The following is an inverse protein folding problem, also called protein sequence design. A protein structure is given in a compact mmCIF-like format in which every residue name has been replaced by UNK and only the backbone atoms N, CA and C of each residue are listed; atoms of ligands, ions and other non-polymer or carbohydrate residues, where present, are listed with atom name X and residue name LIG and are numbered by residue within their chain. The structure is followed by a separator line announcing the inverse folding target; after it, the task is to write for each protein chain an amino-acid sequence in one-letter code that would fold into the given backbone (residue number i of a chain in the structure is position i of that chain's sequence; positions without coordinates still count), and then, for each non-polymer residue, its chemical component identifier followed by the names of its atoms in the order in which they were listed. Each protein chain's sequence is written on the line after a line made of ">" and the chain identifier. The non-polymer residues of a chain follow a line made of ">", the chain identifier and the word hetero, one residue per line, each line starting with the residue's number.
data_IF_371933226452
#
_entry.id   IF_371933226452
#
_cell.length_a   1.000
_cell.length_b   1.000
_cell.length_c   1.000
_cell.angle_alpha   90.00
_cell.angle_beta   90.00
_cell.angle_gamma   90.00
#
_symmetry.space_group_name_H-M   'P 1'
#
loop_
_entity.id
_entity.type
_entity.pdbx_description
1 polymer ?
#
# COMPACT_ATOMS: atom_id res chain seq x y z
N UNK A 1 6.77 69.57 -32.44
CA UNK A 1 7.04 69.42 -31.27
C UNK A 1 6.10 67.98 -30.67
N UNK A 2 5.58 67.28 -31.63
CA UNK A 2 4.40 65.86 -31.38
C UNK A 2 4.37 64.74 -31.94
N UNK A 3 6.37 64.54 -32.30
CA UNK A 3 6.03 63.01 -33.22
C UNK A 3 7.10 61.85 -31.89
N UNK A 4 7.62 62.94 -31.27
CA UNK A 4 8.81 61.91 -30.61
C UNK A 4 7.95 61.08 -29.55
N UNK A 5 7.07 61.42 -28.95
CA UNK A 5 6.40 60.20 -27.37
C UNK A 5 5.32 58.97 -27.68
N UNK A 6 5.13 59.11 -29.59
CA UNK A 6 4.52 58.21 -29.66
C UNK A 6 5.14 56.67 -29.93
N UNK A 7 7.13 57.16 -30.28
CA UNK A 7 7.29 56.31 -30.31
C UNK A 7 8.28 55.45 -28.96
N UNK A 8 8.33 56.15 -28.00
CA UNK A 8 8.22 55.76 -26.28
C UNK A 8 7.38 54.74 -25.67
N UNK A 9 6.15 55.29 -26.24
CA UNK A 9 4.95 54.25 -25.63
C UNK A 9 4.49 53.39 -26.70
N UNK A 10 5.54 52.99 -28.16
CA UNK A 10 5.18 51.63 -28.18
C UNK A 10 6.40 50.73 -27.86
N UNK A 11 7.49 51.13 -27.58
CA UNK A 11 8.62 50.76 -27.44
C UNK A 11 8.53 50.17 -26.05
N UNK A 12 7.69 50.77 -25.01
CA UNK A 12 7.22 50.10 -23.90
C UNK A 12 6.39 49.22 -23.83
N UNK A 13 5.43 49.20 -24.64
CA UNK A 13 4.33 48.23 -25.07
C UNK A 13 4.75 46.87 -25.52
N UNK A 14 6.06 46.82 -25.87
CA UNK A 14 6.19 45.77 -26.69
C UNK A 14 7.36 45.12 -25.54
N UNK A 15 7.88 45.80 -24.83
CA UNK A 15 9.27 45.42 -23.78
C UNK A 15 8.55 44.55 -22.15
N UNK A 16 6.34 45.55 -21.92
CA UNK A 16 5.89 44.92 -21.19
C UNK A 16 5.07 43.80 -21.77
N UNK A 17 5.20 42.95 -23.11
CA UNK A 17 4.16 42.16 -23.99
C UNK A 17 5.27 40.75 -23.81
N UNK A 18 6.86 41.31 -23.69
CA UNK A 18 7.74 40.06 -23.79
C UNK A 18 8.02 39.67 -22.10
N UNK A 19 7.58 40.82 -21.63
CA UNK A 19 7.51 39.75 -19.79
C UNK A 19 6.64 39.07 -19.30
N UNK A 20 5.30 38.59 -20.16
CA UNK A 20 4.30 38.02 -19.60
C UNK A 20 4.77 36.42 -20.37
N UNK A 21 5.60 36.61 -21.08
CA UNK A 21 6.38 34.55 -22.03
C UNK A 21 6.94 33.97 -20.73
N UNK A 22 7.25 34.68 -19.88
CA UNK A 22 8.14 33.62 -18.61
C UNK A 22 6.82 32.52 -18.49
N UNK A 23 6.41 31.77 -19.45
CA UNK A 23 5.70 30.40 -18.14
C UNK A 23 6.62 29.72 -17.37
N UNK A 24 5.45 30.03 -16.33
CA UNK A 24 6.26 29.13 -15.36
C UNK A 24 5.93 27.53 -15.37
N UNK A 25 7.43 27.41 -16.49
CA UNK A 25 7.34 25.70 -16.25
C UNK A 25 7.70 25.78 -14.63
N UNK A 26 6.88 25.03 -14.05
CA UNK A 26 6.73 24.91 -12.92
C UNK A 26 7.07 23.47 -12.67
N UNK A 27 8.84 23.10 -12.82
CA UNK A 27 8.85 21.81 -12.60
C UNK A 27 8.58 21.89 -11.30
N UNK A 28 7.38 21.12 -10.62
CA UNK A 28 6.87 20.41 -9.50
C UNK A 28 8.25 19.85 -9.17
N UNK A 29 9.32 20.22 -7.95
CA UNK A 29 9.89 19.15 -7.31
C UNK A 29 9.30 18.18 -6.55
N UNK A 30 9.34 16.80 -7.50
CA UNK A 30 8.65 15.69 -6.51
C UNK A 30 9.67 15.40 -5.71
N UNK A 31 9.01 15.59 -4.38
CA UNK A 31 9.66 15.36 -2.93
C UNK A 31 9.50 13.87 -3.16
N UNK A 32 10.76 13.52 -2.60
CA UNK A 32 11.45 12.03 -2.06
C UNK A 32 10.04 11.17 -1.47
N UNK A 33 9.95 10.02 -1.60
CA UNK A 33 8.47 9.60 -0.82
C UNK A 33 8.98 9.21 0.04
N UNK A 34 8.30 9.07 1.29
CA UNK A 34 9.00 8.15 2.57
C UNK A 34 8.77 7.07 1.49
N UNK A 35 9.62 5.55 2.21
CA UNK A 35 9.65 4.54 2.27
C UNK A 35 9.20 3.67 2.88
N UNK A 36 8.33 2.72 2.64
CA UNK A 36 8.16 1.66 4.07
C UNK A 36 7.47 0.31 3.02
N UNK A 37 7.06 -0.63 3.86
CA UNK A 37 7.21 -2.09 3.46
C UNK A 37 6.17 -2.34 4.34
N UNK A 38 5.48 -3.64 3.84
CA UNK A 38 4.46 -4.91 4.76
C UNK A 38 5.49 -5.78 5.08
N UNK A 39 5.63 -6.23 6.55
CA UNK A 39 5.67 -7.44 6.64
C UNK A 39 4.92 -8.22 7.30
N UNK A 40 4.35 -9.47 6.54
CA UNK A 40 3.18 -10.20 5.88
C UNK A 40 3.41 -11.97 6.13
N UNK A 41 3.74 -12.06 7.62
CA UNK A 41 3.95 -13.27 8.12
C UNK A 41 3.77 -13.66 9.65
N UNK A 42 3.37 -14.71 9.38
CA UNK A 42 3.24 -15.43 11.07
C UNK A 42 4.20 -15.78 11.83
N UNK A 43 5.30 -15.76 11.46
CA UNK A 43 6.95 -15.40 11.84
C UNK A 43 8.03 -14.62 11.62
N UNK A 44 8.14 -13.73 12.28
CA UNK A 44 8.81 -12.08 12.28
C UNK A 44 10.26 -13.02 12.52
N UNK A 45 10.67 -12.85 11.44
CA UNK A 45 12.77 -13.26 11.36
C UNK A 45 13.64 -12.66 10.63
N UNK A 46 13.77 -11.41 11.12
CA UNK A 46 14.81 -10.45 10.47
C UNK A 46 16.02 -10.91 10.59
N UNK A 47 16.11 -11.65 9.16
CA UNK A 47 17.19 -12.52 8.89
C UNK A 47 18.15 -11.37 8.22
N UNK A 48 19.04 -11.43 8.01
CA UNK A 48 20.84 -10.17 7.36
C UNK A 48 19.91 -10.21 6.17
N UNK A 49 19.16 -10.76 5.18
CA UNK A 49 18.61 -10.23 4.00
C UNK A 49 17.63 -9.20 4.22
N UNK A 50 16.73 -9.47 5.01
CA UNK A 50 15.68 -8.43 5.37
C UNK A 50 16.22 -7.00 5.84
N UNK A 51 17.14 -7.07 6.86
CA UNK A 51 17.95 -6.18 7.54
C UNK A 51 18.90 -5.27 6.23
N UNK A 52 19.33 -5.96 5.36
CA UNK A 52 20.79 -5.22 4.72
C UNK A 52 19.32 -4.83 3.92
N UNK A 53 18.19 -5.35 3.26
CA UNK A 53 17.04 -4.95 1.75
C UNK A 53 17.14 -3.37 3.08
N UNK A 54 16.54 -3.45 4.28
CA UNK A 54 15.83 -2.03 5.24
C UNK A 54 16.76 -1.04 4.89
N UNK A 55 18.03 -1.39 4.88
CA UNK A 55 19.31 -0.24 5.38
C UNK A 55 19.52 0.01 3.77
N UNK A 56 19.63 -0.60 2.92
CA UNK A 56 20.13 -0.43 1.73
C UNK A 56 19.13 0.52 0.45
N UNK A 57 18.07 0.42 1.23
CA UNK A 57 16.91 1.35 0.64
C UNK A 57 16.41 2.33 1.31
N UNK A 58 17.01 3.17 2.77
CA UNK A 58 16.70 3.41 3.64
C UNK A 58 15.18 3.87 4.06
N UNK A 59 14.68 2.18 4.05
CA UNK A 59 13.22 2.49 4.50
C UNK A 59 13.49 2.21 6.28
N UNK A 60 12.10 3.29 6.32
CA UNK A 60 11.80 3.87 7.35
C UNK A 60 10.87 3.29 8.72
N UNK A 61 9.94 3.00 7.78
CA UNK A 61 8.66 2.40 8.30
C UNK A 61 8.08 1.16 8.11
N UNK A 62 7.79 0.52 8.58
CA UNK A 62 6.96 -0.90 8.19
C UNK A 62 5.78 -1.28 9.05
N UNK A 63 4.51 -1.88 8.04
CA UNK A 63 4.14 -2.54 8.61
C UNK A 63 3.42 -3.68 8.76
N UNK A 64 3.81 -4.10 10.00
CA UNK A 64 4.09 -5.92 10.70
C UNK A 64 2.45 -6.29 10.74
N UNK A 65 1.86 -7.43 9.89
CA UNK A 65 1.06 -7.67 10.52
C UNK A 65 0.96 -8.74 12.02
N UNK A 66 0.11 -8.44 12.83
CA UNK A 66 0.28 -9.04 14.04
C UNK A 66 -0.61 -10.01 14.34
N UNK A 67 -1.50 -10.15 13.77
CA UNK A 67 -2.64 -11.41 14.10
C UNK A 67 -4.08 -10.92 13.04
N UNK A 68 -4.75 -11.92 12.28
CA UNK A 68 -6.12 -11.86 12.21
C UNK A 68 -7.30 -11.85 12.84
N UNK A 69 -8.30 -11.45 12.54
CA UNK A 69 -9.86 -11.40 13.41
C UNK A 69 -10.43 -12.42 12.53
N UNK A 70 -10.79 -13.28 12.56
CA UNK A 70 -11.83 -13.98 12.08
C UNK A 70 -13.05 -14.68 12.79
N UNK A 71 -14.00 -15.35 11.94
CA UNK A 71 -15.11 -16.28 13.30
C UNK A 71 -14.35 -17.52 13.37
N UNK A 72 -14.60 -17.77 14.84
CA UNK A 72 -14.43 -19.56 14.99
C UNK A 72 -15.80 -20.37 15.14
N UNK A 73 -15.43 -21.58 14.94
CA UNK A 73 -16.90 -22.23 14.62
C UNK A 73 -18.01 -22.30 15.70
N UNK A 74 -18.07 -21.31 16.30
CA UNK A 74 -19.22 -20.92 17.08
C UNK A 74 -19.62 -19.54 16.63
N UNK A 75 -18.83 -19.06 15.42
CA UNK A 75 -19.33 -17.89 15.70
C UNK A 75 -19.07 -16.74 15.78
N UNK A 76 -17.76 -17.04 16.78
CA UNK A 76 -17.40 -15.36 17.84
C UNK A 76 -16.43 -14.89 17.10
N UNK A 77 -16.38 -13.69 17.01
CA UNK A 77 -14.65 -13.20 16.30
C UNK A 77 -13.45 -13.31 17.23
N UNK A 78 -12.77 -14.12 17.12
CA UNK A 78 -11.24 -14.90 17.70
C UNK A 78 -10.08 -14.22 16.99
N UNK A 79 -9.22 -13.81 17.64
CA UNK A 79 -7.33 -13.73 17.20
C UNK A 79 -7.00 -15.08 16.26
N UNK A 80 -6.31 -15.31 15.29
CA UNK A 80 -5.98 -15.99 14.61
C UNK A 80 -4.96 -15.74 13.84
N UNK A 81 -3.82 -16.80 13.33
CA UNK A 81 -2.61 -16.20 12.74
C UNK A 81 -1.72 -15.07 13.44
N UNK A 82 -1.70 -15.09 14.91
CA UNK A 82 -0.92 -14.98 15.65
C UNK A 82 0.58 -14.69 15.30
N UNK A 83 1.14 -13.42 14.70
CA UNK A 83 2.73 -13.14 15.09
C UNK A 83 3.68 -13.85 15.81
N UNK A 84 4.50 -14.82 15.73
CA UNK A 84 5.75 -15.45 16.61
C UNK A 84 6.86 -14.57 16.08
N UNK A 85 6.76 -13.37 16.83
CA UNK A 85 8.59 -12.93 17.04
C UNK A 85 9.84 -13.50 17.06
N UNK A 86 10.21 -14.63 16.32
CA UNK A 86 11.34 -15.51 16.39
C UNK A 86 12.75 -14.59 16.78
N UNK A 87 12.29 -13.31 16.05
CA UNK A 87 13.85 -11.98 16.53
C UNK A 87 13.28 -10.95 16.73
N UNK A 88 13.73 -9.84 17.14
CA UNK A 88 13.47 -8.54 17.42
C UNK A 88 12.95 -7.71 16.26
N UNK A 89 11.95 -6.44 16.35
CA UNK A 89 11.83 -5.72 15.42
C UNK A 89 13.00 -4.78 15.45
N UNK A 90 13.63 -3.90 14.08
CA UNK A 90 14.88 -3.25 14.39
C UNK A 90 14.06 -1.95 15.06
N UNK A 91 15.08 -1.64 16.02
CA UNK A 91 14.91 -0.15 16.83
C UNK A 91 14.74 0.56 16.50
N UNK A 92 15.26 1.18 15.29
CA UNK A 92 15.09 2.62 14.66
C UNK A 92 13.88 2.27 13.40
N UNK A 93 12.76 1.80 13.29
CA UNK A 93 12.03 1.11 12.60
C UNK A 93 10.72 2.21 13.49
N UNK A 94 10.11 2.86 12.60
CA UNK A 94 8.35 3.07 12.51
C UNK A 94 7.35 2.08 12.10
N UNK A 95 7.12 1.47 13.46
CA UNK A 95 6.24 0.31 13.68
C UNK A 95 5.07 0.64 13.84
N UNK A 96 4.50 -0.24 12.62
CA UNK A 96 2.68 -0.24 12.02
C UNK A 96 2.09 -1.53 12.82
N UNK A 97 1.85 -1.39 13.58
CA UNK A 97 0.77 -2.65 14.18
C UNK A 97 -0.09 -2.48 13.23
N UNK A 98 -0.52 -3.97 12.29
CA UNK A 98 -1.46 -3.73 11.38
C UNK A 98 -2.10 -5.73 12.19
N UNK A 99 -3.75 -5.39 12.18
CA UNK A 99 -4.45 -6.35 12.31
C UNK A 99 -5.32 -6.83 11.33
N UNK A 100 -5.28 -7.73 10.19
CA UNK A 100 -6.38 -7.97 9.69
C UNK A 100 -7.99 -8.41 10.27
N UNK A 101 -9.05 -8.05 9.44
CA UNK A 101 -9.81 -8.21 9.99
C UNK A 101 -10.81 -8.82 9.00
N UNK A 102 -11.97 -9.81 9.25
CA UNK A 102 -12.98 -10.36 8.25
C UNK A 102 -14.16 -9.59 8.80
N UNK A 103 -14.51 -8.91 7.83
CA UNK A 103 -15.79 -7.67 7.37
C UNK A 103 -17.37 -8.85 8.54
N UNK A 104 -17.09 -10.50 8.42
CA UNK A 104 -18.25 -10.79 8.95
C UNK A 104 -18.18 -10.60 10.50
N UNK A 105 -16.61 -10.50 11.09
CA UNK A 105 -16.74 -10.53 12.75
C UNK A 105 -17.20 -9.37 13.28
N UNK A 106 -17.67 -8.39 12.24
CA UNK A 106 -18.53 -7.45 12.66
C UNK A 106 -19.76 -7.47 13.04
N UNK A 107 -20.12 -8.47 12.79
CA UNK A 107 -22.11 -9.01 13.00
C UNK A 107 -22.25 -8.83 14.77
N UNK A 108 -21.35 -8.93 15.56
CA UNK A 108 -21.39 -9.03 16.94
C UNK A 108 -21.33 -7.64 17.76
N UNK A 109 -20.71 -7.60 19.01
CA UNK A 109 -20.61 -6.56 20.00
C UNK A 109 -19.25 -5.51 19.47
N UNK A 110 -19.04 -4.57 18.05
CA UNK A 110 -18.12 -3.95 18.07
C UNK A 110 -17.25 -3.55 18.74
N UNK A 111 -17.74 -2.81 19.63
CA UNK A 111 -16.82 -1.52 20.69
C UNK A 111 -16.36 -2.69 21.72
N UNK A 112 -16.57 -3.88 22.04
CA UNK A 112 -15.62 -4.76 22.33
C UNK A 112 -14.85 -5.28 22.24
N UNK A 113 -15.09 -5.57 20.43
CA UNK A 113 -14.31 -6.54 19.44
C UNK A 113 -13.26 -5.19 19.58
N UNK A 114 -13.55 -3.54 19.34
CA UNK A 114 -12.89 -2.56 19.27
C UNK A 114 -11.48 -2.30 19.96
N UNK A 115 -12.18 -2.55 21.13
CA UNK A 115 -11.38 -2.75 22.62
C UNK A 115 -10.49 -3.67 22.81
N UNK A 116 -11.06 -4.74 22.32
CA UNK A 116 -10.33 -6.05 22.75
C UNK A 116 -8.76 -5.92 21.65
N UNK A 117 -9.34 -5.92 20.29
CA UNK A 117 -8.01 -5.73 19.22
C UNK A 117 -7.11 -4.30 19.38
N UNK A 118 -7.59 -3.02 20.33
CA UNK A 118 -6.43 -1.97 20.76
C UNK A 118 -5.64 -2.73 22.14
N UNK A 119 -5.98 -3.36 22.84
CA UNK A 119 -5.52 -4.14 24.20
C UNK A 119 -4.69 -5.18 23.85
N UNK A 120 -5.03 -5.87 22.89
CA UNK A 120 -3.92 -7.14 22.24
C UNK A 120 -2.95 -6.24 21.22
N UNK A 121 -3.29 -5.53 20.83
CA UNK A 121 -1.85 -4.99 20.27
C UNK A 121 -1.06 -4.05 21.01
N UNK A 122 -1.40 -3.56 21.64
CA UNK A 122 -0.67 -3.30 22.90
C UNK A 122 0.32 -4.12 23.57
N UNK A 123 -0.04 -5.02 24.15
CA UNK A 123 -0.02 -6.17 25.23
C UNK A 123 0.93 -7.11 24.11
N UNK A 124 0.84 -7.09 23.00
CA UNK A 124 2.06 -7.77 21.82
C UNK A 124 3.33 -6.77 21.66
N UNK A 125 3.00 -5.54 21.94
CA UNK A 125 4.18 -4.87 21.48
C UNK A 125 4.68 -4.78 22.98
N UNK A 126 4.27 -4.36 24.14
CA UNK A 126 5.26 -4.53 25.35
C UNK A 126 6.03 -5.81 25.39
N UNK A 127 5.21 -7.24 24.98
CA UNK A 127 5.87 -8.74 25.35
C UNK A 127 7.40 -8.61 24.62
N UNK A 128 7.06 -7.84 22.73
CA UNK A 128 7.93 -8.25 22.18
C UNK A 128 8.86 -6.28 22.14
N UNK A 129 8.67 -6.41 23.21
CA UNK A 129 9.80 -4.82 22.86
C UNK A 129 9.72 -3.71 21.53
N UNK A 130 8.34 -3.58 21.27
CA UNK A 130 8.28 -2.83 20.40
C UNK A 130 7.30 -1.76 20.81
N UNK A 131 8.13 -0.96 20.82
CA UNK A 131 8.20 1.08 21.35
C UNK A 131 8.11 1.82 20.59
N UNK A 132 7.25 3.06 20.75
CA UNK A 132 7.19 4.29 19.82
C UNK A 132 6.18 4.46 19.04
N UNK A 133 5.40 3.26 19.17
CA UNK A 133 4.17 2.81 18.18
C UNK A 133 3.18 4.13 18.23
N UNK A 134 3.38 4.92 16.97
CA UNK A 134 2.44 6.15 16.58
C UNK A 134 1.52 5.89 15.98
N UNK A 135 1.24 4.91 15.00
CA UNK A 135 -0.18 4.22 14.37
C UNK A 135 -0.39 2.61 14.47
N UNK A 136 -1.28 2.60 14.31
CA UNK A 136 -2.22 1.26 14.29
C UNK A 136 -2.67 0.96 13.00
N UNK A 137 -2.93 0.06 11.82
CA UNK A 137 -3.54 0.12 11.20
C UNK A 137 -4.69 -1.30 10.52
N UNK A 138 -6.06 -1.25 10.53
CA UNK A 138 -6.98 -2.25 10.06
C UNK A 138 -7.04 -2.74 8.69
N UNK A 139 -6.44 -4.04 8.29
CA UNK A 139 -6.87 -4.18 7.24
C UNK A 139 -8.10 -5.25 6.65
N UNK A 140 -9.32 -4.73 6.22
CA UNK A 140 -10.16 -5.09 6.12
C UNK A 140 -11.10 -5.28 4.30
N UNK A 141 -11.77 -5.96 4.06
CA UNK A 141 -11.95 -6.12 2.56
C UNK A 141 -13.72 -6.12 2.79
N UNK A 142 -13.91 -4.85 3.38
CA UNK A 142 -15.21 -4.41 3.35
C UNK A 142 -15.81 -3.97 2.01
N UNK A 143 -17.30 -4.15 1.69
CA UNK A 143 -17.93 -3.80 0.46
C UNK A 143 -19.42 -2.72 0.86
N UNK A 144 -19.77 -2.32 0.01
CA UNK A 144 -20.40 -1.63 -0.04
C UNK A 144 -21.84 -2.26 1.09
N UNK A 145 -22.33 -3.69 1.21
CA UNK A 145 -23.32 -4.35 2.48
C UNK A 145 -22.35 -4.06 3.09
N UNK A 146 -20.96 -4.14 3.97
CA UNK A 146 -20.58 -3.96 5.15
C UNK A 146 -20.11 -3.05 5.69
N UNK A 147 -20.04 -1.67 4.37
CA UNK A 147 -19.29 -0.60 4.96
C UNK A 147 -20.21 0.19 6.11
N UNK A 148 -21.46 0.41 6.48
CA UNK A 148 -21.86 1.26 7.70
C UNK A 148 -21.60 0.38 9.03
N UNK A 149 -21.18 -0.79 8.99
CA UNK A 149 -20.86 -1.55 9.86
C UNK A 149 -19.53 -1.46 9.81
N UNK A 150 -18.47 -1.53 9.19
CA UNK A 150 -17.42 -1.24 9.08
C UNK A 150 -16.69 0.30 9.93
N UNK A 151 -17.54 1.24 9.45
CA UNK A 151 -17.42 2.54 9.48
C UNK A 151 -17.78 3.01 11.03
N UNK A 152 -18.75 1.97 11.70
CA UNK A 152 -19.09 2.23 12.77
C UNK A 152 -18.11 1.55 14.43
N UNK A 153 -16.91 0.36 13.79
CA UNK A 153 -16.42 -0.46 14.24
C UNK A 153 -15.40 1.10 14.40
N UNK A 154 -14.69 1.19 13.37
CA UNK A 154 -13.64 2.58 12.60
C UNK A 154 -13.92 3.75 13.44
N UNK A 155 -14.54 4.02 13.58
CA UNK A 155 -14.91 4.59 14.56
C UNK A 155 -14.75 4.88 15.92
N UNK A 156 -15.34 4.36 16.70
CA UNK A 156 -14.99 3.42 18.14
C UNK A 156 -13.36 3.15 17.93
N UNK A 157 -12.75 2.57 16.79
CA UNK A 157 -11.37 1.96 17.24
C UNK A 157 -10.43 3.35 17.04
N UNK A 158 -10.68 4.50 15.84
CA UNK A 158 -10.23 6.23 15.94
C UNK A 158 -10.43 6.80 17.47
N UNK A 159 -11.81 6.50 18.09
CA UNK A 159 -11.32 6.78 19.65
C UNK A 159 -10.72 6.26 20.73
N UNK A 160 -10.27 5.04 20.69
CA UNK A 160 -9.71 4.35 21.70
C UNK A 160 -8.15 4.02 21.23
N UNK A 161 -7.52 4.82 19.98
CA UNK A 161 -6.21 5.06 19.22
C UNK A 161 -6.07 6.38 19.88
N UNK A 162 -6.90 7.51 19.30
CA UNK A 162 -6.66 9.11 19.91
C UNK A 162 -6.47 9.28 21.45
N UNK A 163 -7.43 7.87 22.33
CA UNK A 163 -7.19 7.76 23.61
C UNK A 163 -5.76 7.43 24.28
N UNK A 164 -5.01 7.06 22.65
CA UNK A 164 -3.65 6.34 24.14
C UNK A 164 -1.87 7.49 22.82
N UNK A 165 -2.74 8.50 22.06
CA UNK A 165 -2.14 8.77 21.26
C UNK A 165 -1.54 8.79 20.15
N UNK A 166 -2.21 7.48 19.62
CA UNK A 166 -1.90 6.44 18.40
C UNK A 166 -2.53 7.09 17.13
N UNK A 167 -2.52 7.37 16.06
CA UNK A 167 -3.32 7.49 14.85
C UNK A 167 -3.53 6.21 14.36
N UNK A 168 -4.85 6.53 13.97
CA UNK A 168 -5.21 4.84 13.05
C UNK A 168 -5.77 5.18 11.92
N UNK A 169 -5.04 4.47 10.67
CA UNK A 169 -5.23 3.79 9.57
C UNK A 169 -5.66 2.64 9.19
N UNK A 170 -6.20 2.61 7.28
CA UNK A 170 -7.21 1.62 7.04
C UNK A 170 -6.54 1.48 5.72
N UNK A 171 -5.87 0.04 5.31
CA UNK A 171 -6.53 -0.37 3.88
C UNK A 171 -7.40 0.10 3.08
N UNK A 172 -7.64 0.46 1.89
CA UNK A 172 -8.31 0.80 1.00
C UNK A 172 -7.78 0.20 -0.74
N UNK A 173 -9.33 -0.23 -0.38
CA UNK A 173 -9.15 -1.42 -2.06
C UNK A 173 -9.33 -0.43 -3.18
N UNK A 174 -8.73 -1.04 -3.84
CA UNK A 174 -9.19 0.34 -5.38
C UNK A 174 -11.27 0.43 -5.58
N UNK A 175 -11.48 -1.00 -5.30
CA UNK A 175 -13.08 -0.81 -5.58
C UNK A 175 -13.81 0.36 -4.25
N UNK A 176 -13.42 0.53 -3.81
CA UNK A 176 -13.72 1.51 -1.98
C UNK A 176 -13.17 2.80 -2.59
N UNK A 177 -12.79 2.88 -3.41
CA UNK A 177 -12.14 4.49 -4.04
C UNK A 177 -13.74 5.50 -4.22
N UNK A 178 -14.34 4.30 -5.09
CA UNK A 178 -15.84 4.85 -5.28
C UNK A 178 -16.88 5.22 -4.05
N UNK A 179 -16.59 4.67 -2.91
CA UNK A 179 -17.35 4.80 -1.55
C UNK A 179 -17.01 5.93 -0.55
N UNK A 180 -17.75 6.43 0.04
CA UNK A 180 -17.06 7.34 1.72
C UNK A 180 -16.01 6.41 2.57
N UNK A 181 -15.07 7.20 2.26
CA UNK A 181 -13.92 6.84 3.75
C UNK A 181 -14.10 6.23 5.23
N UNK A 182 -13.85 5.43 5.19
CA UNK A 182 -14.00 5.00 6.87
C UNK A 182 -13.17 6.31 7.85
N UNK A 183 -13.30 6.38 9.00
CA UNK A 183 -13.18 6.78 10.06
C UNK A 183 -11.88 6.59 10.34
N UNK A 184 -10.71 6.92 9.86
CA UNK A 184 -9.87 6.81 10.27
C UNK A 184 -8.59 8.18 10.02
N UNK A 185 -7.50 8.24 10.76
CA UNK A 185 -6.56 9.53 9.98
C UNK A 185 -6.07 9.44 8.70
N UNK A 186 -5.65 8.36 8.37
CA UNK A 186 -5.19 8.20 6.65
C UNK A 186 -5.83 6.66 6.63
N UNK A 187 -5.59 6.56 5.24
CA UNK A 187 -5.64 5.33 4.47
C UNK A 187 -4.29 4.79 3.41
N UNK A 188 -4.12 3.73 3.53
CA UNK A 188 -3.31 2.77 2.45
C UNK A 188 -4.13 2.52 1.53
N UNK A 189 -3.93 3.08 0.02
CA UNK A 189 -4.39 2.26 -1.57
C UNK A 189 -3.43 1.22 -1.89
N UNK A 190 -4.22 0.09 -1.72
CA UNK A 190 -3.61 -1.15 -1.84
C UNK A 190 -4.01 -1.41 -4.12
N UNK A 191 -2.79 -0.84 -4.47
CA UNK A 191 -2.45 -0.89 -5.82
C UNK A 191 -2.68 -2.12 -6.42
N UNK A 192 -3.31 -3.23 -6.29
CA UNK A 192 -2.66 -4.31 -6.15
C UNK A 192 -4.14 -5.31 -6.50
N UNK A 193 -4.16 -6.49 -7.01
CA UNK A 193 -5.10 -7.77 -6.85
C UNK A 193 -6.67 -7.11 -7.77
N UNK A 194 -6.15 -6.18 -8.85
CA UNK A 194 -6.97 -5.57 -9.80
C UNK A 194 -7.75 -7.09 -11.16
N UNK A 195 -6.97 -7.92 -10.83
CA UNK A 195 -7.80 -8.94 -11.89
C UNK A 195 -8.01 -10.46 -10.80
N UNK A 196 -9.01 -11.13 -11.69
CA UNK A 196 -9.50 -12.59 -11.21
C UNK A 196 -8.32 -13.55 -11.18
N UNK A 197 -7.69 -14.23 -10.40
CA UNK A 197 -6.41 -15.16 -10.18
C UNK A 197 -6.93 -16.33 -10.40
N UNK A 198 -8.64 -17.05 -10.45
CA UNK A 198 -9.22 -17.85 -10.62
C UNK A 198 -9.48 -18.13 -12.30
N UNK A 199 -9.45 -17.02 -13.16
CA UNK A 199 -9.35 -16.93 -14.44
C UNK A 199 -8.09 -17.43 -15.08
N UNK A 200 -7.86 -18.79 -15.68
CA UNK A 200 -6.49 -19.21 -16.31
C UNK A 200 -5.83 -18.12 -17.16
N UNK A 201 -7.10 -17.47 -17.51
CA UNK A 201 -7.31 -16.48 -19.23
C UNK A 201 -6.37 -14.74 -18.69
N UNK A 202 -6.63 -14.50 -17.68
CA UNK A 202 -6.36 -13.68 -16.96
C UNK A 202 -4.68 -13.50 -16.38
N UNK A 203 -4.05 -13.20 -17.33
CA UNK A 203 -2.46 -13.19 -16.92
C UNK A 203 -1.73 -12.33 -16.38
N UNK A 204 -2.50 -10.95 -15.81
CA UNK A 204 -2.20 -10.01 -14.68
C UNK A 204 -2.66 -9.78 -14.01
N UNK A 205 -3.52 -10.92 -12.97
CA UNK A 205 -4.55 -11.07 -11.60
C UNK A 205 -4.03 -9.55 -10.64
N UNK A 206 -2.18 -9.55 -10.55
CA UNK A 206 -2.35 -8.92 -9.58
C UNK A 206 -2.32 -7.43 -9.93
N UNK A 207 -1.60 -7.11 -10.75
CA UNK A 207 -1.47 -5.42 -11.53
C UNK A 207 -1.71 -5.69 -12.63
N UNK A 208 -2.80 -4.96 -13.43
CA UNK A 208 -3.16 -4.54 -14.45
C UNK A 208 -3.95 -3.00 -14.85
N UNK A 209 -3.65 -2.15 -14.95
CA UNK A 209 -3.92 -1.06 -15.31
C UNK A 209 -4.84 -0.72 -16.30
N UNK A 210 -5.53 -1.97 -16.95
CA UNK A 210 -6.38 -2.36 -17.87
C UNK A 210 -7.29 -2.03 -16.54
N UNK A 211 -7.63 -3.19 -15.49
CA UNK A 211 -8.82 -3.26 -15.03
C UNK A 211 -8.57 -2.24 -13.72
N UNK A 212 -7.51 -1.57 -13.29
CA UNK A 212 -7.30 -0.37 -12.30
C UNK A 212 -7.98 1.07 -12.35
N UNK A 213 -7.72 0.95 -14.08
CA UNK A 213 -7.98 2.26 -14.29
C UNK A 213 -9.47 2.74 -13.76
N UNK A 214 -10.55 2.03 -13.90
CA UNK A 214 -11.76 2.57 -13.57
C UNK A 214 -12.27 3.37 -12.62
N UNK A 215 -11.53 2.27 -11.28
CA UNK A 215 -11.04 3.02 -9.80
C UNK A 215 -10.75 4.13 -9.44
N UNK A 216 -9.62 4.10 -10.17
CA UNK A 216 -8.89 4.87 -9.84
C UNK A 216 -9.19 6.88 -10.68
N UNK A 217 -10.49 6.89 -11.39
CA UNK A 217 -11.27 8.14 -11.40
C UNK A 217 -11.50 9.05 -10.17
N UNK A 218 -12.21 7.84 -9.35
CA UNK A 218 -12.17 8.61 -8.05
C UNK A 218 -11.00 8.64 -7.07
N UNK A 219 -10.01 8.18 -7.22
CA UNK A 219 -9.15 9.14 -6.35
C UNK A 219 -8.72 10.31 -5.96
N UNK A 220 -9.06 11.43 -7.36
CA UNK A 220 -9.15 12.58 -6.67
C UNK A 220 -9.86 12.98 -5.96
N UNK A 221 -11.11 12.56 -5.92
CA UNK A 221 -12.21 13.19 -4.95
C UNK A 221 -12.32 12.45 -3.24
N UNK A 222 -11.04 11.54 -3.28
CA UNK A 222 -11.68 10.35 -2.22
C UNK A 222 -10.62 11.22 -0.98
N UNK A 223 -11.51 11.52 0.07
CA UNK A 223 -11.33 12.68 1.27
C UNK A 223 -10.80 12.18 2.36
N UNK A 224 -9.55 11.13 2.13
CA UNK A 224 -8.80 10.35 3.18
C UNK A 224 -7.41 10.74 2.79
N UNK A 225 -6.80 11.31 3.82
CA UNK A 225 -5.03 10.89 2.85
C UNK A 225 -4.71 10.13 2.94
N UNK A 226 -3.76 9.43 1.72
CA UNK A 226 -3.35 8.09 1.56
C UNK A 226 -2.12 7.89 1.32
N UNK A 227 -1.52 7.22 1.50
CA UNK A 227 -0.25 6.34 0.87
C UNK A 227 -0.25 5.43 -0.06
N UNK A 228 0.39 4.68 -1.04
CA UNK A 228 -0.03 4.03 -1.70
C UNK A 228 0.75 2.37 -1.91
N UNK A 229 0.90 1.64 -1.94
CA UNK A 229 1.13 0.22 -1.67
C UNK A 229 1.35 -0.68 -3.11
N UNK A 230 2.83 -0.73 -3.31
CA UNK A 230 2.69 -1.37 -4.49
C UNK A 230 3.00 -3.10 -4.63
N UNK A 231 2.61 -4.16 -4.84
CA UNK A 231 3.21 -5.02 -5.34
C UNK A 231 4.36 -5.72 -5.62
N UNK A 232 5.46 -6.29 -5.23
CA UNK A 232 6.70 -6.98 -5.31
C UNK A 232 6.38 -8.35 -5.31
N UNK A 233 5.39 -9.17 -5.18
CA UNK A 233 5.07 -10.24 -4.79
C UNK A 233 4.73 -11.19 -6.11
N UNK A 234 5.06 -12.43 -6.36
CA UNK A 234 4.56 -13.58 -6.83
C UNK A 234 3.44 -14.67 -6.52
N UNK A 235 2.30 -14.92 -7.52
CA UNK A 235 1.74 -15.76 -7.21
C UNK A 235 2.02 -17.13 -8.60
N UNK A 236 2.54 -18.42 -7.59
CA UNK A 236 2.39 -19.62 -8.14
C UNK A 236 0.95 -19.99 -8.22
N UNK A 237 -0.02 -20.34 -9.17
CA UNK A 237 -0.97 -20.01 -9.36
C UNK A 237 -1.76 -21.99 -10.07
N UNK A 238 -1.86 -22.78 -9.18
CA UNK A 238 -2.40 -24.13 -9.52
C UNK A 238 -3.76 -24.14 -10.58
N UNK A 239 -4.02 -24.83 -11.67
CA UNK A 239 -4.99 -24.77 -12.44
C UNK A 239 -4.78 -26.34 -12.66
N UNK A 240 -6.01 -27.27 -12.59
CA UNK A 240 -6.33 -28.31 -13.01
C UNK A 240 -7.37 -28.43 -14.23
N UNK A 241 -6.71 -28.60 -15.69
CA UNK A 241 -7.07 -28.62 -16.65
C UNK A 241 -7.23 -27.03 -16.68
N UNK A 242 -8.48 -26.76 -16.59
CA UNK A 242 -8.80 -25.16 -16.90
C UNK A 242 -9.19 -24.52 -15.33
N UNK A 243 -9.45 -25.24 -14.67
CA UNK A 243 -10.09 -25.23 -13.12
C UNK A 243 -9.08 -24.68 -12.29
N UNK A 244 -9.29 -23.50 -11.33
CA UNK A 244 -8.61 -23.01 -10.44
C UNK A 244 -8.94 -23.83 -9.05
N UNK A 245 -7.02 -24.53 -8.50
CA UNK A 245 -6.78 -25.32 -7.38
C UNK A 245 -6.74 -24.40 -6.57
N UNK A 246 -5.73 -23.42 -6.54
CA UNK A 246 -5.65 -22.52 -5.26
C UNK A 246 -3.98 -21.70 -5.93
N UNK A 247 -3.35 -20.84 -4.83
CA UNK A 247 -2.73 -20.24 -4.94
C UNK A 247 -1.70 -21.36 -3.95
N UNK A 248 0.21 -21.22 -4.71
CA UNK A 248 0.67 -22.74 -3.73
C UNK A 248 1.28 -21.97 -3.36
N UNK A 249 2.03 -22.01 -2.11
CA UNK A 249 2.51 -21.38 -1.26
C UNK A 249 4.24 -22.52 -0.76
N UNK A 250 3.86 -23.54 -0.48
CA UNK A 250 4.76 -24.50 -0.50
C UNK A 250 4.96 -25.47 -1.52
N UNK A 251 5.85 -26.44 -1.91
CA UNK A 251 5.78 -27.55 -2.81
C UNK A 251 4.90 -28.40 -3.03
N UNK A 252 5.08 -28.71 -1.55
CA UNK A 252 3.83 -29.97 -1.02
C UNK A 252 2.51 -29.72 -0.66
N UNK A 253 1.93 -28.40 -0.79
CA UNK A 253 1.15 -28.46 -0.29
C UNK A 253 -0.58 -28.69 -1.06
N UNK A 254 -0.29 -29.53 -2.36
CA UNK A 254 -1.31 -29.69 -2.69
C UNK A 254 -0.53 -31.04 -3.89
N UNK A 255 -1.05 -32.05 -3.54
CA UNK A 255 -0.76 -33.54 -4.96
C UNK A 255 -1.18 -33.39 -6.26
N UNK A 256 -0.03 -32.84 -6.79
CA UNK A 256 -0.05 -33.04 -8.46
C UNK A 256 -0.61 -33.77 -8.94
N UNK A 257 -1.32 -33.54 -10.27
CA UNK A 257 -1.87 -34.86 -10.86
C UNK A 257 -1.47 -34.19 -12.66
N UNK A 258 -1.40 -35.33 -13.56
CA UNK A 258 -1.13 -35.16 -14.77
C UNK A 258 -1.44 -34.03 -15.19
N UNK A 259 -2.71 -33.91 -15.23
CA UNK A 259 -3.78 -32.75 -15.58
C UNK A 259 -3.12 -30.83 -15.46
N UNK A 260 -2.48 -31.24 -14.39
CA UNK A 260 -2.55 -29.97 -13.37
C UNK A 260 -1.14 -28.53 -14.36
N UNK A 261 -1.35 -27.64 -14.01
CA UNK A 261 -0.53 -26.97 -14.30
C UNK A 261 -0.04 -25.56 -13.36
N UNK A 262 1.19 -25.40 -13.29
CA UNK A 262 1.33 -24.59 -12.40
C UNK A 262 1.50 -22.90 -13.17
N UNK A 263 0.83 -22.05 -13.05
CA UNK A 263 1.25 -20.87 -13.48
C UNK A 263 1.65 -19.90 -12.91
N UNK A 264 2.98 -19.02 -12.86
CA UNK A 264 3.15 -17.78 -12.36
C UNK A 264 2.82 -16.74 -12.45
N UNK A 265 2.55 -15.72 -11.55
CA UNK A 265 1.71 -14.15 -12.26
C UNK A 265 2.59 -13.64 -11.37
N UNK A 266 3.01 -12.43 -11.61
CA UNK A 266 4.07 -11.40 -11.64
C UNK A 266 4.02 -10.15 -11.67
N UNK A 267 3.90 -9.17 -11.55
CA UNK A 267 3.91 -7.88 -12.09
C UNK A 267 5.24 -7.43 -12.58
N UNK A 268 5.17 -6.51 -13.41
CA UNK A 268 6.27 -6.10 -14.04
C UNK A 268 6.83 -4.72 -13.65
N UNK A 269 7.92 -4.61 -13.98
CA UNK A 269 8.76 -3.25 -13.91
C UNK A 269 7.88 -2.19 -14.63
N UNK A 270 7.29 -1.99 -15.61
CA UNK A 270 6.38 -1.50 -16.35
C UNK A 270 4.84 -1.24 -15.40
N UNK A 271 4.21 -2.43 -15.44
CA UNK A 271 3.47 -2.56 -14.57
C UNK A 271 2.94 -1.76 -13.47
N UNK A 272 3.78 -1.60 -12.57
CA UNK A 272 4.24 -0.91 -11.16
C UNK A 272 4.70 0.62 -11.69
N UNK A 273 5.53 0.44 -12.23
CA UNK A 273 5.90 2.64 -12.70
C UNK A 273 4.58 2.43 -13.81
N UNK A 274 4.05 2.14 -14.40
CA UNK A 274 2.42 2.91 -14.91
C UNK A 274 1.61 3.25 -13.81
N UNK A 275 1.89 1.96 -12.74
CA UNK A 275 0.16 2.11 -12.09
C UNK A 275 1.34 3.53 -10.85
N UNK A 276 2.25 4.13 -10.67
CA UNK A 276 2.55 5.26 -10.04
C UNK A 276 2.30 6.16 -10.62
N UNK A 277 2.80 6.46 -11.98
CA UNK A 277 2.58 7.75 -12.68
C UNK A 277 0.78 7.82 -12.89
N UNK A 278 0.11 6.54 -12.88
CA UNK A 278 -1.49 6.86 -12.74
C UNK A 278 -2.02 7.28 -11.39
N UNK A 279 -1.45 6.99 -10.49
CA UNK A 279 -1.56 7.42 -9.06
C UNK A 279 -1.54 8.65 -8.80
N UNK A 280 -0.04 9.51 -9.34
CA UNK A 280 0.92 10.94 -9.57
C UNK A 280 -0.41 11.59 -10.53
N UNK A 281 -0.55 10.87 -11.85
CA UNK A 281 -1.30 11.86 -11.92
C UNK A 281 -2.95 12.55 -11.83
N UNK A 282 -3.92 11.45 -11.07
CA UNK A 282 -4.49 11.80 -10.10
C UNK A 282 -4.71 12.72 -8.92
N UNK A 283 -3.52 12.23 -7.97
CA UNK A 283 -2.78 12.68 -6.80
C UNK A 283 -1.72 11.88 -6.39
N UNK A 284 -0.91 12.74 -6.83
CA UNK A 284 0.58 13.22 -6.44
C UNK A 284 0.79 12.52 -4.76
N UNK A 285 0.30 13.29 -4.05
CA UNK A 285 0.61 12.63 -2.43
C UNK A 285 -0.12 11.61 -2.23
N UNK A 286 -0.65 11.27 -2.81
CA UNK A 286 -0.46 9.86 -2.19
C UNK A 286 0.67 8.68 -2.54
N UNK A 287 1.28 9.33 -3.40
CA UNK A 287 2.52 8.65 -3.20
C UNK A 287 4.04 9.49 -2.69
N UNK A 288 3.06 10.29 -1.78
CA UNK A 288 4.36 10.73 -0.41
C UNK A 288 4.99 9.55 0.59
N UNK A 289 4.11 8.82 0.60
CA UNK A 289 4.67 7.52 1.15
C UNK A 289 4.37 6.15 -0.16
N UNK A 290 5.89 5.41 -0.54
CA UNK A 290 5.74 4.23 -1.18
C UNK A 290 5.58 3.24 -0.12
N UNK A 291 4.83 2.33 -0.40
CA UNK A 291 4.83 1.33 0.34
C UNK A 291 5.21 -0.24 -0.58
N UNK A 292 6.13 -1.22 -0.30
CA UNK A 292 5.97 -2.20 -1.20
C UNK A 292 5.33 -3.25 -0.30
N UNK A 293 4.66 -4.24 -0.81
CA UNK A 293 4.28 -5.29 -0.80
C UNK A 293 4.79 -6.61 -1.40
N UNK A 294 5.56 -7.52 -0.41
CA UNK A 294 5.81 -7.31 0.74
C UNK A 294 7.26 -7.45 1.20
N UNK A 295 8.11 -7.89 2.40
CA UNK A 295 9.22 -7.95 2.50
C UNK A 295 9.29 -9.46 2.91
N UNK A 296 9.36 -10.08 2.07
CA UNK A 296 9.33 -12.09 1.90
C UNK A 296 10.89 -12.18 1.06
N UNK A 297 11.74 -12.85 1.45
CA UNK A 297 13.32 -13.28 0.84
C UNK A 297 12.92 -13.58 -0.54
N UNK A 298 11.47 -14.43 -0.93
CA UNK A 298 11.55 -14.78 -2.08
C UNK A 298 11.43 -13.52 -3.09
N UNK A 299 10.44 -12.87 -2.50
CA UNK A 299 9.85 -10.98 -3.26
C UNK A 299 11.00 -10.32 -3.82
N UNK A 300 11.76 -10.52 -2.56
CA UNK A 300 12.75 -9.63 -2.61
C UNK A 300 14.07 -10.35 -3.81
N UNK A 301 14.26 -11.11 -4.51
CA UNK A 301 15.11 -11.71 -5.16
C UNK A 301 13.97 -11.39 -6.76
N UNK A 302 12.63 -10.81 -6.76
CA UNK A 302 12.21 -10.73 -7.99
C UNK A 302 12.81 -9.24 -8.82
N UNK A 303 13.19 -8.03 -8.18
CA UNK A 303 14.11 -7.06 -8.71
C UNK A 303 15.41 -7.07 -8.07
N UNK A 304 15.97 -6.43 -8.93
CA UNK A 304 17.16 -5.84 -9.04
C UNK A 304 16.97 -4.85 -8.07
N UNK A 305 18.65 -4.51 -6.65
CA UNK A 305 18.10 -3.07 -6.10
C UNK A 305 18.14 -1.69 -6.86
N UNK A 306 18.23 -2.22 -8.35
CA UNK A 306 17.66 -0.25 -8.94
C UNK A 306 16.83 -0.31 -9.39
N UNK A 307 15.94 -1.71 -9.45
CA UNK A 307 14.63 -1.36 -9.79
C UNK A 307 13.60 -1.23 -8.64
N UNK A 308 14.24 -1.54 -7.48
CA UNK A 308 13.77 -1.20 -5.92
C UNK A 308 13.83 0.27 -5.51
N UNK A 309 15.02 1.08 -5.88
CA UNK A 309 14.89 2.54 -6.02
C UNK A 309 14.33 2.85 -6.95
N UNK A 310 14.14 2.54 -8.33
CA UNK A 310 13.40 3.58 -9.01
C UNK A 310 11.50 3.45 -8.65
N UNK A 311 10.92 2.21 -8.00
CA UNK A 311 9.62 2.06 -7.63
C UNK A 311 10.28 3.41 -6.43
N UNK A 312 10.57 3.60 -5.76
CA UNK A 312 10.39 4.55 -4.36
C UNK A 312 10.73 5.94 -4.89
N UNK A 313 11.58 5.73 -6.06
CA UNK A 313 11.80 6.98 -6.45
C UNK A 313 10.82 7.82 -7.49
N UNK A 314 9.73 7.04 -8.04
CA UNK A 314 8.44 7.07 -8.38
C UNK A 314 8.28 6.72 -9.87
N UNK A 315 9.45 6.15 -10.79
CA UNK A 315 9.54 5.91 -11.78
C UNK A 315 10.89 6.92 -12.39
N UNK A 316 11.30 7.69 -11.66
CA UNK A 316 12.62 8.25 -11.69
C UNK A 316 13.25 7.27 -11.75
N UNK A 317 14.71 7.25 -13.16
CA UNK A 317 15.67 6.41 -13.07
C UNK A 317 17.04 7.94 -12.32
N UNK A 318 17.45 7.54 -11.34
CA UNK A 318 18.80 8.66 -11.19
C UNK A 318 19.62 8.04 -11.93
N UNK A 319 20.02 8.07 -13.57
CA UNK A 319 20.68 8.58 -14.28
C UNK A 319 20.99 9.37 -14.81
N UNK A 320 21.97 10.19 -13.71
CA UNK A 320 22.66 11.19 -14.15
C UNK A 320 23.51 10.48 -15.60
N UNK A 321 23.92 11.15 -16.38
CA UNK A 321 25.18 10.23 -17.37
C UNK A 321 26.23 10.71 -16.53
N UNK A 322 27.37 9.61 -16.29
CA UNK A 322 27.92 9.50 -15.53
C UNK A 322 29.03 10.06 -17.36
N UNK A 323 29.61 10.83 -16.88
CA UNK A 323 30.53 11.25 -18.00
C UNK A 323 31.73 10.28 -18.30
N UNK A 324 31.71 9.52 -19.33
CA UNK A 324 32.81 8.87 -20.16
C UNK A 324 33.50 10.07 -20.57
#
# INVERSE_FOLDING_TARGET
>A
MREGNNIFFSLFAVLLSTLLMTGCNSNTIVQPSKRAVYLWTTQINMDSTKLQFLKSHDISRMYVRFFDVVLDEQGNATPNATARFVTPLPKNMDIVPTVFLMPECLRGDRQQLAKQIVDRVMQMCETNDVTGVKEMQIDCDWTSSTRQTYHRFMATMLKLCHARGINLSSTIRLHQLAQTPPPADRGVLMMYNTGNVADINCHKPILDMHDAAPYLKHLKSYKLPLSTAYPVFAWRVLFRGRQFVGIIHSDDEYPLLPTDSICTRQPSMADITDAIKAVDQRRADANNEIILFDLNNNNLKTFNTYKYEEIYNRGLSNHSPSNM
#
